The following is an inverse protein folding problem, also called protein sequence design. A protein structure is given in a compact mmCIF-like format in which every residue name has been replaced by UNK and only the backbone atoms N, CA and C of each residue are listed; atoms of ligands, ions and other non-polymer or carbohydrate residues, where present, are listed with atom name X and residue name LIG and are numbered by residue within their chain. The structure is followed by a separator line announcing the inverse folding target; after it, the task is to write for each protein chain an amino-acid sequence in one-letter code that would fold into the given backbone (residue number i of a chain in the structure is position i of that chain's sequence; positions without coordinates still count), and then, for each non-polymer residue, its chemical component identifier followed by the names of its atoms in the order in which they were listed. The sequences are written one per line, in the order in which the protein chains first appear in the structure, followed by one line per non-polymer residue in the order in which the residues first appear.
data_IF_491080439769
#
_entry.id   IF_491080439769
#
_cell.length_a   1.000
_cell.length_b   1.000
_cell.length_c   1.000
_cell.angle_alpha   90.00
_cell.angle_beta   90.00
_cell.angle_gamma   90.00
#
_symmetry.space_group_name_H-M   'P 1'
#
loop_
_entity.id
_entity.type
_entity.pdbx_description
1 polymer ?
#
# COMPACT_ATOMS: atom_id res chain seq x y z
N UNK A 1 9.04 2.39 12.47
CA UNK A 1 9.59 2.53 11.08
C UNK A 1 8.48 2.52 10.27
N UNK A 2 8.37 3.21 9.11
CA UNK A 2 7.37 3.64 8.54
C UNK A 2 7.51 3.22 6.81
N UNK A 3 6.06 2.87 6.15
CA UNK A 3 6.38 1.57 5.09
C UNK A 3 5.62 2.44 4.31
N UNK A 4 5.80 3.35 2.98
CA UNK A 4 5.32 4.24 2.41
C UNK A 4 5.23 3.15 1.04
N UNK A 5 3.83 2.85 0.41
CA UNK A 5 3.57 2.23 -1.37
C UNK A 5 2.60 3.11 -1.97
N UNK A 6 3.69 3.39 -3.19
CA UNK A 6 2.84 4.15 -4.12
C UNK A 6 2.93 4.01 -5.88
N UNK A 7 1.80 4.07 -6.32
CA UNK A 7 1.33 3.52 -8.08
C UNK A 7 0.63 4.58 -8.48
N UNK A 8 0.39 4.14 -9.85
CA UNK A 8 -0.39 4.59 -10.46
C UNK A 8 -1.59 3.82 -11.15
N UNK A 9 -2.62 4.18 -11.04
CA UNK A 9 -3.72 3.60 -11.48
C UNK A 9 -4.68 4.14 -12.90
N UNK A 10 -5.26 3.65 -14.16
CA UNK A 10 -5.77 4.30 -14.71
C UNK A 10 -7.29 4.65 -14.10
N UNK A 11 -7.62 5.84 -14.69
CA UNK A 11 -9.02 6.25 -14.81
C UNK A 11 -10.14 5.13 -14.62
N UNK A 12 -10.20 4.42 -15.24
CA UNK A 12 -11.05 3.23 -15.59
C UNK A 12 -10.76 2.61 -14.23
N UNK A 13 -9.56 2.30 -13.95
CA UNK A 13 -9.14 1.05 -12.95
C UNK A 13 -9.09 1.95 -11.40
N UNK A 14 -9.77 3.18 -11.23
CA UNK A 14 -9.32 3.98 -9.97
C UNK A 14 -10.06 3.11 -8.54
N UNK A 15 -11.54 2.78 -9.18
CA UNK A 15 -12.48 2.42 -8.26
C UNK A 15 -12.00 1.29 -7.68
N UNK A 16 -11.41 0.58 -8.60
CA UNK A 16 -11.23 -0.83 -8.38
C UNK A 16 -9.79 -0.83 -7.31
N UNK A 17 -9.37 -0.49 -7.97
CA UNK A 17 -7.77 -0.28 -7.00
C UNK A 17 -8.08 0.25 -5.17
N UNK A 18 -8.87 1.10 -5.81
CA UNK A 18 -8.71 1.97 -4.23
C UNK A 18 -9.48 1.05 -3.32
N UNK A 19 -10.60 -0.06 -3.64
CA UNK A 19 -11.43 -0.53 -2.74
C UNK A 19 -10.63 -1.62 -2.41
N UNK A 20 -9.53 -2.02 -3.49
CA UNK A 20 -8.92 -2.95 -3.23
C UNK A 20 -7.57 -2.78 -1.88
N UNK A 21 -7.05 -1.45 -2.32
CA UNK A 21 -6.47 -1.21 -1.73
C UNK A 21 -7.03 -0.94 0.03
N UNK A 22 -7.88 -0.33 0.26
CA UNK A 22 -8.56 -0.14 1.64
C UNK A 22 -8.80 -1.86 2.05
N UNK A 23 -9.04 -3.11 1.25
CA UNK A 23 -9.24 -4.03 1.96
C UNK A 23 -8.12 -4.45 2.28
N UNK A 24 -7.07 -4.16 1.82
CA UNK A 24 -5.52 -4.56 2.17
C UNK A 24 -4.96 -4.05 3.54
N UNK A 25 -5.47 -2.97 3.39
CA UNK A 25 -5.27 -2.07 4.66
C UNK A 25 -5.55 -2.52 6.01
N UNK A 26 -6.96 -3.14 5.64
CA UNK A 26 -8.12 -3.40 6.82
C UNK A 26 -7.23 -5.14 7.03
N UNK A 27 -6.88 -6.00 6.16
CA UNK A 27 -6.15 -6.97 5.94
C UNK A 27 -4.95 -6.64 7.42
N UNK A 28 -4.13 -6.04 6.89
CA UNK A 28 -2.92 -5.78 7.79
C UNK A 28 -2.88 -5.45 9.28
N UNK A 29 -4.10 -4.35 9.47
CA UNK A 29 -4.26 -4.21 11.03
C UNK A 29 -4.91 -5.52 11.71
N UNK A 30 -5.71 -6.49 11.05
CA UNK A 30 -6.22 -7.66 11.21
C UNK A 30 -4.99 -9.07 11.54
N UNK A 31 -3.96 -8.70 10.18
CA UNK A 31 -3.41 -10.29 10.18
C UNK A 31 -2.10 -10.07 11.23
N UNK A 32 -1.64 -8.88 11.17
CA UNK A 32 -0.09 -8.55 11.11
C UNK A 32 -0.43 -7.08 12.40
N UNK A 33 -1.09 -6.65 12.99
CA UNK A 33 -1.53 -5.49 13.71
C UNK A 33 -0.88 -3.95 13.34
N UNK A 34 -0.71 -4.00 11.77
CA UNK A 34 0.17 -2.58 11.01
C UNK A 34 -1.07 -1.81 10.75
N UNK A 35 -1.30 -0.41 11.14
CA UNK A 35 -2.31 0.45 10.96
C UNK A 35 -2.21 1.05 9.61
N UNK A 36 -3.02 0.96 8.47
CA UNK A 36 -2.27 1.92 7.28
C UNK A 36 -3.54 2.93 7.11
N UNK A 37 -2.98 4.16 6.04
CA UNK A 37 -3.65 4.37 5.67
C UNK A 37 -4.20 5.24 4.38
N UNK A 38 -4.59 5.54 3.34
CA UNK A 38 -4.98 5.17 2.12
C UNK A 38 -4.79 7.07 1.09
N UNK A 39 -4.12 7.21 0.64
CA UNK A 39 -4.02 9.01 -0.04
C UNK A 39 -3.80 9.02 -1.42
N UNK A 40 -4.10 9.87 -2.25
CA UNK A 40 -3.56 10.71 -3.39
C UNK A 40 -3.07 11.50 -3.36
N UNK A 41 -1.99 11.30 -4.60
CA UNK A 41 -1.53 13.29 -5.01
C UNK A 41 -2.46 13.85 -4.99
N UNK A 42 -2.10 15.22 -4.46
CA UNK A 42 -3.28 16.48 -4.44
C UNK A 42 -3.65 16.79 -6.26
N UNK A 43 -2.00 17.00 -6.85
CA UNK A 43 -2.08 16.85 -8.12
C UNK A 43 -2.50 16.15 -9.15
N UNK A 44 -2.40 14.90 -9.04
CA UNK A 44 -3.11 13.62 -9.34
C UNK A 44 -3.30 12.77 -8.93
N UNK A 45 -4.71 12.55 -8.60
CA UNK A 45 -5.36 11.50 -7.71
C UNK A 45 -5.40 10.20 -8.38
N UNK A 46 -4.94 9.97 -9.67
CA UNK A 46 -4.38 8.43 -10.24
C UNK A 46 -2.90 7.66 -9.57
N UNK A 47 -2.49 8.71 -9.09
CA UNK A 47 -1.29 8.12 -8.20
C UNK A 47 -1.75 8.08 -6.53
N UNK A 48 -1.50 6.23 -6.60
CA UNK A 48 -2.08 6.07 -4.79
C UNK A 48 -0.58 6.09 -4.04
N UNK A 49 -0.80 6.29 -2.47
CA UNK A 49 -0.16 5.96 -1.60
C UNK A 49 -0.71 5.27 -0.61
N UNK A 50 -0.39 4.13 -0.35
CA UNK A 50 -0.47 3.35 0.90
C UNK A 50 0.80 3.43 1.98
N UNK A 51 0.25 3.82 3.22
CA UNK A 51 1.23 4.48 3.95
C UNK A 51 1.50 3.79 5.76
N UNK A 52 2.01 2.80 6.06
CA UNK A 52 1.87 1.92 6.97
C UNK A 52 2.88 2.51 7.81
N UNK A 53 2.36 2.54 9.12
CA UNK A 53 3.11 3.25 10.40
C UNK A 53 3.41 2.18 11.60
N UNK A 54 4.34 3.10 12.59
CA UNK A 54 4.52 1.86 13.56
C UNK A 54 4.96 0.17 12.85
N UNK A 55 5.94 0.02 12.07
CA UNK A 55 6.16 -1.34 11.64
C UNK A 55 7.49 -1.44 12.31
N UNK A 56 7.00 -2.60 13.11
CA UNK A 56 8.31 -2.99 14.09
C UNK A 56 9.01 -3.81 12.96
N UNK A 57 8.88 -4.78 12.30
CA UNK A 57 9.47 -5.37 11.42
C UNK A 57 9.15 -5.27 10.37
N UNK A 58 10.18 -4.30 9.92
CA UNK A 58 9.44 -4.02 8.21
C UNK A 58 10.12 -5.37 7.30
N UNK A 59 11.01 -6.17 7.56
CA UNK A 59 11.50 -6.90 6.38
C UNK A 59 10.30 -8.06 6.38
N UNK A 60 9.56 -8.68 7.56
CA UNK A 60 8.52 -9.21 7.78
C UNK A 60 7.49 -8.87 7.22
N UNK A 61 7.20 -7.31 7.66
CA UNK A 61 6.24 -6.95 7.22
C UNK A 61 5.81 -6.66 5.57
N UNK A 62 6.68 -6.61 5.09
CA UNK A 62 7.40 -6.28 3.08
C UNK A 62 7.17 -7.58 2.50
N UNK A 63 7.74 -8.76 3.44
CA UNK A 63 7.43 -10.15 3.14
C UNK A 63 5.86 -10.70 3.16
N UNK A 64 4.85 -10.33 4.12
CA UNK A 64 3.43 -10.21 4.33
C UNK A 64 2.81 -9.33 3.21
N UNK A 65 3.03 -8.58 3.03
CA UNK A 65 2.08 -7.14 2.22
C UNK A 65 2.68 -7.99 0.57
N UNK A 66 3.88 -8.53 0.39
CA UNK A 66 3.67 -8.57 -1.11
C UNK A 66 3.12 -9.73 -1.34
N UNK A 67 2.84 -11.08 -0.54
CA UNK A 67 2.12 -11.86 -0.60
C UNK A 67 1.01 -11.59 -0.72
N UNK A 68 0.33 -10.75 0.30
CA UNK A 68 -1.49 -10.30 0.21
C UNK A 68 -1.38 -9.63 -1.11
N UNK A 69 -1.45 -8.56 -1.71
CA UNK A 69 -1.35 -7.92 -2.72
C UNK A 69 -1.14 -9.13 -4.06
N UNK A 70 -0.18 -9.96 -4.11
CA UNK A 70 -0.83 -10.99 -4.88
C UNK A 70 -1.88 -11.79 -5.14
N UNK A 71 -2.20 -12.31 -3.97
CA UNK A 71 -3.43 -12.86 -3.63
C UNK A 71 -4.68 -12.14 -3.77
N UNK A 72 -4.92 -10.37 -3.80
CA UNK A 72 -6.11 -9.95 -4.09
C UNK A 72 -5.93 -9.41 -5.36
N UNK A 73 -5.42 -9.68 -6.02
CA UNK A 73 -5.69 -9.02 -7.69
C UNK A 73 -5.40 -7.41 -7.62
N UNK A 74 -5.13 -7.08 -6.95
CA UNK A 74 -4.20 -5.92 -7.04
C UNK A 74 -3.70 -5.22 -8.17
N UNK A 75 -1.99 -5.94 -8.12
CA UNK A 75 -1.44 -5.88 -9.13
C UNK A 75 -2.10 -5.70 -10.57
N UNK A 76 -3.43 -6.47 -10.93
CA UNK A 76 -3.56 -6.32 -12.21
C UNK A 76 -4.35 -5.06 -12.37
N UNK A 77 -4.28 -3.92 -11.32
CA UNK A 77 -5.24 -2.61 -11.65
C UNK A 77 -4.68 -2.03 -11.34
N UNK A 78 -2.83 -2.22 -11.42
CA UNK A 78 -2.10 -0.62 -11.53
C UNK A 78 -1.48 -0.79 -12.75
N UNK A 79 -0.85 0.62 -12.58
CA UNK A 79 -0.29 0.88 -13.88
C UNK A 79 1.33 1.02 -13.70
N UNK A 80 2.12 0.22 -14.02
CA UNK A 80 3.43 0.16 -14.08
C UNK A 80 3.53 -0.96 -12.25
N UNK A 81 4.97 -0.36 -11.68
CA UNK A 81 5.49 -0.92 -10.45
C UNK A 81 4.89 -0.40 -9.24
N UNK A 82 4.39 -1.00 -8.01
CA UNK A 82 4.22 -0.76 -7.06
C UNK A 82 5.57 -0.51 -5.98
N UNK A 83 6.27 0.86 -6.10
CA UNK A 83 6.96 1.76 -5.44
C UNK A 83 6.98 1.54 -3.51
N UNK A 84 7.51 1.15 -3.22
CA UNK A 84 8.23 0.98 -1.68
C UNK A 84 9.67 1.96 -1.22
N UNK A 85 9.29 2.41 -0.06
CA UNK A 85 10.26 3.35 0.58
C UNK A 85 9.86 2.87 1.88
N UNK A 86 11.22 2.61 2.65
CA UNK A 86 10.80 2.72 4.24
C UNK A 86 12.00 3.43 4.75
N UNK A 87 11.31 4.16 6.07
CA UNK A 87 11.55 5.56 6.66
C UNK A 87 11.48 4.79 7.95
N UNK A 88 12.90 5.07 8.65
CA UNK A 88 13.28 4.94 9.79
C UNK A 88 13.45 6.15 10.87
N UNK A 89 13.80 6.47 11.74
CA UNK A 89 13.49 8.02 12.91
C UNK A 89 15.25 8.30 12.28
N UNK A 90 15.57 9.33 11.72
CA UNK A 90 16.79 9.23 12.28
C UNK A 90 17.43 9.94 13.64
N UNK A 91 17.07 10.03 15.37
CA UNK A 91 17.31 9.97 16.13
C UNK A 91 16.45 9.52 17.34
#
# INVERSE_FOLDING_TARGET
SQIYVYYKVTAANRAAALAGAKALIARAAADVGVDGALSCRAEDPLTIMEAYGSVHDAPAFMAWLDTAVSSCGLRSLIEGDRHTEHFVPCA
#
